data_IF_726131703173
#
_entry.id   IF_726131703173
#
_cell.length_a   1.000
_cell.length_b   1.000
_cell.length_c   1.000
_cell.angle_alpha   90.00
_cell.angle_beta   90.00
_cell.angle_gamma   90.00
#
_symmetry.space_group_name_H-M   'P 1'
#
loop_
_entity.id
_entity.type
_entity.pdbx_description
1 polymer ?
#
# COMPACT_ATOMS: atom_id res chain seq x y z
N UNK A 1 39.67 -30.93 -65.63
CA UNK A 1 40.47 -30.58 -64.52
C UNK A 1 40.59 -29.05 -64.12
N UNK A 2 42.10 -28.20 -64.66
CA UNK A 2 42.08 -26.99 -64.23
C UNK A 2 41.36 -26.30 -64.32
N UNK A 3 39.88 -26.15 -64.81
CA UNK A 3 38.81 -25.07 -64.50
C UNK A 3 38.34 -25.55 -63.73
N UNK A 4 37.69 -26.95 -63.74
CA UNK A 4 36.65 -26.99 -62.66
C UNK A 4 37.29 -26.80 -60.53
N UNK A 5 38.69 -26.93 -61.15
CA UNK A 5 39.53 -26.71 -59.75
C UNK A 5 39.10 -25.03 -59.14
N UNK A 6 39.19 -24.27 -60.45
CA UNK A 6 39.08 -23.08 -60.21
C UNK A 6 37.12 -22.51 -60.09
N UNK A 7 36.96 -23.05 -60.34
CA UNK A 7 35.31 -23.01 -60.40
C UNK A 7 34.69 -23.73 -58.39
N UNK A 8 35.79 -24.51 -58.50
CA UNK A 8 35.39 -25.09 -56.61
C UNK A 8 36.15 -23.71 -55.59
N UNK A 9 36.97 -23.18 -55.92
CA UNK A 9 37.99 -22.44 -55.45
C UNK A 9 37.06 -21.07 -54.92
N UNK A 10 36.35 -20.72 -56.23
CA UNK A 10 35.36 -19.24 -56.61
C UNK A 10 34.04 -19.59 -55.59
N UNK A 11 33.29 -21.03 -55.88
CA UNK A 11 32.47 -21.64 -54.75
C UNK A 11 32.51 -21.35 -52.96
N UNK A 12 33.76 -21.65 -52.93
CA UNK A 12 34.59 -21.59 -51.55
C UNK A 12 34.77 -20.14 -50.81
N UNK A 13 35.24 -19.62 -52.03
CA UNK A 13 35.22 -18.14 -51.87
C UNK A 13 34.05 -17.21 -51.38
N UNK A 14 32.99 -17.63 -52.09
CA UNK A 14 31.90 -17.00 -51.98
C UNK A 14 31.05 -17.01 -50.76
N UNK A 15 31.09 -18.41 -50.43
CA UNK A 15 30.25 -19.43 -49.37
C UNK A 15 30.88 -18.81 -47.82
N UNK A 16 32.73 -18.72 -47.78
CA UNK A 16 33.01 -18.10 -46.48
C UNK A 16 33.05 -16.41 -46.60
N UNK A 17 32.14 -16.07 -47.72
CA UNK A 17 32.00 -14.48 -47.61
C UNK A 17 31.12 -14.11 -46.78
N UNK A 18 29.92 -15.39 -47.30
CA UNK A 18 28.67 -15.09 -46.82
C UNK A 18 28.71 -15.59 -45.46
N UNK A 19 29.24 -16.61 -44.92
CA UNK A 19 29.54 -17.00 -43.57
C UNK A 19 30.33 -15.90 -42.88
N UNK A 20 31.13 -15.31 -43.07
CA UNK A 20 31.51 -14.14 -42.70
C UNK A 20 30.51 -12.97 -42.00
N UNK A 21 29.71 -12.59 -43.58
CA UNK A 21 28.62 -11.38 -43.18
C UNK A 21 27.72 -12.00 -42.16
N UNK A 22 27.26 -13.25 -42.11
CA UNK A 22 26.25 -13.65 -41.18
C UNK A 22 26.99 -14.18 -39.66
N UNK A 23 28.20 -14.61 -39.81
CA UNK A 23 28.86 -14.12 -38.34
C UNK A 23 29.19 -12.87 -37.87
N UNK A 24 29.12 -11.97 -38.65
CA UNK A 24 29.08 -10.45 -38.41
C UNK A 24 27.57 -10.05 -37.95
N UNK A 25 26.65 -10.16 -38.42
CA UNK A 25 25.66 -9.94 -38.44
C UNK A 25 24.85 -10.47 -37.01
N UNK A 26 25.14 -12.23 -36.62
CA UNK A 26 24.56 -13.06 -35.16
C UNK A 26 25.74 -11.78 -33.85
N UNK A 27 26.93 -11.76 -34.39
CA UNK A 27 28.04 -10.77 -33.06
C UNK A 27 26.90 -9.71 -32.73
N UNK A 28 27.01 -8.93 -33.90
CA UNK A 28 26.16 -7.85 -33.66
C UNK A 28 24.69 -7.50 -32.83
N UNK A 29 23.50 -8.82 -33.55
CA UNK A 29 22.49 -8.96 -32.45
C UNK A 29 22.77 -9.77 -30.85
N UNK A 30 24.05 -10.22 -31.20
CA UNK A 30 24.99 -10.77 -29.58
C UNK A 30 25.23 -9.43 -28.60
N UNK A 31 25.45 -8.96 -29.10
CA UNK A 31 26.39 -7.05 -28.41
C UNK A 31 24.90 -6.30 -28.24
N UNK A 32 24.31 -6.24 -29.21
CA UNK A 32 22.52 -5.58 -29.19
C UNK A 32 22.08 -5.95 -27.51
N UNK A 33 22.01 -7.55 -27.43
CA UNK A 33 20.63 -8.07 -26.69
C UNK A 33 21.49 -7.84 -25.62
N UNK A 34 22.85 -8.05 -25.36
CA UNK A 34 23.87 -7.87 -24.40
C UNK A 34 23.75 -6.97 -23.61
N UNK A 35 23.78 -5.82 -24.58
CA UNK A 35 23.19 -4.50 -23.65
C UNK A 35 21.90 -4.26 -23.26
N UNK A 36 20.56 -4.70 -24.20
CA UNK A 36 19.58 -4.51 -23.82
C UNK A 36 19.22 -5.97 -22.25
N UNK A 37 19.88 -6.51 -22.22
CA UNK A 37 20.20 -7.29 -20.95
C UNK A 37 20.74 -6.42 -19.70
N UNK A 38 21.69 -6.01 -20.12
CA UNK A 38 22.71 -5.03 -18.44
C UNK A 38 21.21 -4.10 -18.47
N UNK A 39 21.18 -3.16 -19.24
CA UNK A 39 19.81 -2.13 -19.49
C UNK A 39 18.55 -2.56 -18.35
N UNK A 40 17.75 -3.71 -18.20
CA UNK A 40 16.65 -4.14 -17.99
C UNK A 40 17.29 -4.72 -16.54
N UNK A 41 18.14 -5.12 -16.40
CA UNK A 41 19.07 -5.75 -15.05
C UNK A 41 18.98 -4.23 -14.32
N UNK A 42 19.65 -3.25 -14.46
CA UNK A 42 19.78 -2.38 -13.68
C UNK A 42 18.46 -1.18 -13.34
N UNK A 43 17.60 -1.53 -14.21
CA UNK A 43 16.14 -1.37 -13.87
C UNK A 43 15.23 -1.52 -13.17
N UNK A 44 15.85 -3.40 -13.26
CA UNK A 44 14.79 -3.84 -12.75
C UNK A 44 15.26 -4.13 -10.76
N UNK A 45 16.86 -3.61 -10.91
CA UNK A 45 17.72 -3.50 -9.77
C UNK A 45 16.82 -1.87 -8.78
N UNK A 46 16.99 -0.95 -9.68
CA UNK A 46 16.42 0.00 -9.43
C UNK A 46 14.69 -0.16 -8.54
N UNK A 47 13.86 -0.67 -9.71
CA UNK A 47 12.42 -0.72 -9.49
C UNK A 47 12.57 -1.71 -8.03
N UNK A 48 13.32 -2.49 -7.42
CA UNK A 48 13.15 -3.28 -6.26
C UNK A 48 13.68 -2.50 -5.07
N UNK A 49 14.63 -1.63 -5.04
CA UNK A 49 14.83 -0.59 -4.37
C UNK A 49 13.56 0.50 -3.97
N UNK A 50 13.31 1.00 -4.87
CA UNK A 50 12.24 1.93 -4.97
C UNK A 50 10.93 1.03 -4.55
N UNK A 51 10.35 -0.17 -4.71
CA UNK A 51 9.21 -0.71 -3.79
C UNK A 51 9.94 -0.93 -2.59
N UNK A 52 10.66 -1.62 -2.03
CA UNK A 52 11.12 -1.33 -0.74
C UNK A 52 11.10 -0.04 0.02
N UNK A 53 11.52 0.45 -0.33
CA UNK A 53 11.30 2.55 -0.08
C UNK A 53 9.87 2.40 0.06
N UNK A 54 9.06 2.08 -1.22
CA UNK A 54 7.44 2.54 -0.88
C UNK A 54 7.14 1.95 0.00
N UNK A 55 7.18 0.15 0.24
CA UNK A 55 6.54 -0.42 1.17
C UNK A 55 6.99 -0.04 2.83
N UNK A 56 8.09 0.85 3.14
CA UNK A 56 8.71 1.33 3.92
C UNK A 56 7.21 2.64 4.40
N UNK A 57 7.62 3.49 3.37
CA UNK A 57 7.15 4.62 4.36
C UNK A 57 5.10 3.99 4.03
N UNK A 58 4.54 3.05 3.05
CA UNK A 58 3.63 2.61 3.82
C UNK A 58 3.49 2.28 4.78
N UNK A 59 4.14 1.49 5.17
CA UNK A 59 4.14 0.82 6.85
C UNK A 59 3.87 1.72 8.05
N UNK A 60 4.74 2.86 7.76
CA UNK A 60 5.04 4.18 8.50
C UNK A 60 3.63 4.78 8.58
N UNK A 61 3.05 5.17 7.21
CA UNK A 61 2.37 5.62 7.27
C UNK A 61 0.68 5.60 7.98
N UNK A 62 1.12 3.35 8.08
CA UNK A 62 -0.19 3.23 8.09
C UNK A 62 -0.29 3.11 10.02
N UNK A 63 0.98 2.82 10.58
CA UNK A 63 1.58 3.25 11.92
C UNK A 63 0.86 4.59 12.62
N UNK A 64 1.15 5.31 11.82
CA UNK A 64 0.76 7.43 11.89
C UNK A 64 -0.64 7.44 12.14
N UNK A 65 -1.38 6.59 11.12
CA UNK A 65 -2.56 7.09 10.91
C UNK A 65 -3.07 6.25 12.21
N UNK A 66 -2.74 4.71 12.50
CA UNK A 66 -3.56 4.07 13.69
C UNK A 66 -3.16 4.92 15.05
N UNK A 67 -1.98 5.41 15.03
CA UNK A 67 -1.28 6.17 16.49
C UNK A 67 -2.44 7.54 16.53
N UNK A 68 -2.47 8.49 15.30
CA UNK A 68 -3.58 9.95 15.23
C UNK A 68 -4.95 8.89 15.43
N UNK A 69 -5.58 8.01 14.99
CA UNK A 69 -7.19 7.18 15.44
C UNK A 69 -6.95 7.19 16.94
N UNK A 70 -6.25 6.70 17.55
CA UNK A 70 -6.06 6.41 18.90
C UNK A 70 -6.06 7.58 20.10
N UNK A 71 -5.07 8.36 19.63
CA UNK A 71 -5.12 9.68 19.98
C UNK A 71 -6.66 10.57 19.75
N UNK A 72 -7.24 10.42 18.67
CA UNK A 72 -8.63 10.69 18.84
C UNK A 72 -9.46 10.50 19.40
N UNK A 73 -9.71 9.09 19.74
CA UNK A 73 -10.47 8.69 20.43
C UNK A 73 -10.53 8.94 21.87
N UNK A 74 -8.83 8.84 22.58
CA UNK A 74 -8.64 9.19 24.02
C UNK A 74 -9.01 10.41 24.23
N UNK A 75 -8.68 11.65 23.10
CA UNK A 75 -9.41 12.90 23.10
C UNK A 75 -10.79 13.31 22.63
N UNK A 76 -11.73 12.27 22.49
CA UNK A 76 -12.85 12.08 22.32
C UNK A 76 -13.77 11.39 23.54
N UNK A 77 -13.24 10.71 24.13
CA UNK A 77 -13.39 10.01 25.52
C UNK A 77 -13.06 11.19 27.09
N UNK A 78 -11.97 11.80 26.42
CA UNK A 78 -11.49 12.85 27.34
C UNK A 78 -12.56 14.22 27.34
N UNK A 79 -13.24 14.63 26.07
CA UNK A 79 -14.30 15.63 26.00
C UNK A 79 -15.50 15.08 27.12
N UNK A 80 -15.57 13.34 26.58
CA UNK A 80 -17.04 13.69 27.30
C UNK A 80 -16.88 12.94 28.68
N UNK A 81 -15.91 12.47 29.22
CA UNK A 81 -15.69 12.41 30.85
C UNK A 81 -16.83 12.35 32.08
N UNK A 82 -17.33 14.15 31.53
CA UNK A 82 -18.13 14.52 32.47
C UNK A 82 -19.55 14.79 31.94
N UNK A 83 -19.39 14.12 30.57
CA UNK A 83 -21.18 14.03 30.41
C UNK A 83 -21.86 12.70 30.67
N UNK A 84 -23.23 12.99 30.54
CA UNK A 84 -24.02 11.58 31.09
C UNK A 84 -25.30 11.26 30.07
N UNK A 85 -24.89 10.38 29.33
CA UNK A 85 -25.81 10.51 27.88
C UNK A 85 -27.45 9.77 29.30
N UNK A 86 -28.13 10.26 28.98
CA UNK A 86 -29.45 10.02 29.38
C UNK A 86 -30.47 9.46 28.07
N UNK A 87 -31.01 8.14 28.14
CA UNK A 87 -32.03 7.67 27.16
C UNK A 87 -32.89 7.14 27.39
N UNK A 88 -34.72 7.09 26.68
CA UNK A 88 -35.65 6.86 27.02
C UNK A 88 -36.30 7.84 27.78
N UNK A 89 -35.87 9.11 27.37
CA UNK A 89 -36.75 10.54 28.32
C UNK A 89 -37.56 10.24 26.73
N UNK A 90 -39.18 10.81 26.99
CA UNK A 90 -39.78 11.07 26.02
C UNK A 90 -39.61 12.72 25.58
N UNK A 91 -40.04 12.92 24.36
CA UNK A 91 -39.44 14.16 23.84
C UNK A 91 -41.25 15.44 23.69
N UNK A 92 -40.98 16.04 24.52
CA UNK A 92 -42.19 17.15 24.24
C UNK A 92 -41.75 18.25 23.88
N UNK A 93 -42.56 19.11 22.90
CA UNK A 93 -42.25 20.31 22.17
C UNK A 93 -42.10 21.47 23.01
N UNK A 94 -41.28 22.34 23.00
CA UNK A 94 -40.60 23.72 24.10
C UNK A 94 -40.53 23.09 25.65
N UNK A 95 -40.13 21.47 25.61
CA UNK A 95 -39.35 21.09 27.03
C UNK A 95 -38.51 22.00 27.67
N UNK A 96 -38.14 22.15 28.88
CA UNK A 96 -37.03 22.09 29.72
C UNK A 96 -36.11 21.32 30.14
N UNK A 97 -34.89 21.04 29.24
CA UNK A 97 -34.53 19.96 29.74
C UNK A 97 -33.66 19.87 31.04
N UNK A 98 -33.43 20.55 32.16
CA UNK A 98 -33.38 21.09 33.46
C UNK A 98 -34.73 20.55 34.50
N UNK A 99 -35.55 20.88 33.84
CA UNK A 99 -36.81 20.54 34.26
C UNK A 99 -37.36 19.18 34.57
N UNK A 100 -36.90 18.34 33.12
CA UNK A 100 -37.32 17.10 32.75
C UNK A 100 -36.20 16.32 33.44
N UNK A 101 -34.75 16.74 33.41
CA UNK A 101 -33.36 15.45 34.55
C UNK A 101 -34.00 15.81 35.93
N UNK A 102 -34.26 17.47 36.30
CA UNK A 102 -35.00 17.19 37.67
C UNK A 102 -36.21 16.41 38.02
N UNK A 103 -37.03 16.17 37.61
CA UNK A 103 -38.42 15.43 37.81
C UNK A 103 -37.77 13.69 37.40
N UNK A 104 -36.84 13.35 36.64
CA UNK A 104 -36.64 11.61 36.47
C UNK A 104 -35.51 11.74 37.55
N UNK A 105 -34.52 12.63 37.59
CA UNK A 105 -33.56 12.21 38.89
C UNK A 105 -34.37 12.09 40.55
N UNK A 106 -35.34 12.82 40.40
CA UNK A 106 -36.06 12.97 41.83
C UNK A 106 -36.98 11.65 41.94
N UNK A 107 -37.44 10.81 40.68
CA UNK A 107 -38.22 9.67 40.54
C UNK A 107 -37.51 8.74 41.04
N UNK A 108 -36.09 8.28 40.59
CA UNK A 108 -35.22 7.11 40.32
C UNK A 108 -34.30 6.93 42.00
N UNK A 109 -34.12 8.11 42.06
CA UNK A 109 -33.07 8.76 43.49
C UNK A 109 -33.61 8.21 45.08
N UNK A 110 -35.17 8.74 44.53
CA UNK A 110 -36.21 8.84 46.01
C UNK A 110 -36.57 7.24 46.39
N UNK A 111 -36.16 6.73 45.90
CA UNK A 111 -36.64 5.17 45.81
C UNK A 111 -35.57 4.22 46.81
N UNK A 112 -34.47 4.73 46.98
CA UNK A 112 -33.53 4.01 47.40
C UNK A 112 -33.71 3.34 49.04
N UNK A 113 -33.74 1.86 48.70
CA UNK A 113 -34.27 0.73 49.23
C UNK A 113 -33.94 0.96 50.99
N UNK A 114 -34.36 1.37 51.64
CA UNK A 114 -34.24 1.32 53.18
C UNK A 114 -33.24 0.41 53.39
N UNK A 115 -31.68 0.46 53.85
CA UNK A 115 -30.49 -0.65 54.14
C UNK A 115 -31.75 -1.35 55.43
N UNK A 116 -31.85 -2.76 55.55
CA UNK A 116 -31.83 -3.62 56.08
C UNK A 116 -31.14 -3.68 56.98
N UNK A 117 -31.30 -2.82 58.51
CA UNK A 117 -30.69 -3.30 59.90
C UNK A 117 -30.65 -4.76 60.32
N UNK A 118 -29.30 -5.42 60.04
CA UNK A 118 -29.46 -6.36 61.04
C UNK A 118 -29.53 -6.27 61.92
#
# INVERSE_FOLDING_TARGET
>A
MGTEMADIKRKFQKELRELKQSLEFINKQYEDMKEECASVKEENTALKVSNDLLAQEVDKLKAQVRDNYLRITAQDQYSRNKNVEVKGIPVEKDENLVNVLGKEVKANLGNAPAARKE
#
